data_IF_317147297332
#
_entry.id   IF_317147297332
#
_cell.length_a   1.000
_cell.length_b   1.000
_cell.length_c   1.000
_cell.angle_alpha   90.00
_cell.angle_beta   90.00
_cell.angle_gamma   90.00
#
_symmetry.space_group_name_H-M   'P 1'
#
loop_
_entity.id
_entity.type
_entity.pdbx_description
1 polymer ?
#
# COMPACT_ATOMS: atom_id res chain seq x y z
N UNK A 1 -8.17 -21.61 42.22
CA UNK A 1 -9.34 -21.80 41.65
C UNK A 1 -10.44 -20.76 42.55
N UNK A 2 -10.39 -20.88 44.24
CA UNK A 2 -10.93 -19.84 44.99
C UNK A 2 -11.58 -18.40 44.78
N UNK A 3 -9.97 -17.88 44.81
CA UNK A 3 -10.30 -16.39 44.10
C UNK A 3 -10.99 -15.73 43.20
N UNK A 4 -10.37 -16.72 41.76
CA UNK A 4 -11.24 -16.68 40.85
C UNK A 4 -12.74 -16.53 40.47
N UNK A 5 -12.97 -17.46 41.04
CA UNK A 5 -14.66 -17.61 41.64
C UNK A 5 -15.41 -16.60 42.24
N UNK A 6 -14.59 -16.01 43.42
CA UNK A 6 -15.29 -15.26 44.18
C UNK A 6 -15.15 -13.44 43.53
N UNK A 7 -13.89 -13.35 42.76
CA UNK A 7 -14.02 -12.30 41.74
C UNK A 7 -15.10 -12.46 40.98
N UNK A 8 -15.61 -13.42 40.29
CA UNK A 8 -16.36 -13.49 39.16
C UNK A 8 -17.72 -12.96 39.61
N UNK A 9 -18.38 -13.63 41.17
CA UNK A 9 -19.93 -14.02 41.56
C UNK A 9 -19.87 -12.14 41.80
N UNK A 10 -18.68 -11.31 42.48
CA UNK A 10 -18.70 -10.05 42.88
C UNK A 10 -18.77 -9.03 41.88
N UNK A 11 -18.70 -9.42 40.78
CA UNK A 11 -18.97 -8.76 39.50
C UNK A 11 -19.79 -9.35 38.74
N UNK A 12 -20.82 -9.93 38.75
CA UNK A 12 -21.80 -10.89 38.31
C UNK A 12 -21.31 -11.61 36.91
N UNK A 13 -20.30 -11.69 37.09
CA UNK A 13 -19.77 -12.61 36.14
C UNK A 13 -20.03 -14.15 35.62
N UNK A 14 -20.78 -14.72 35.16
CA UNK A 14 -21.42 -16.29 35.04
C UNK A 14 -20.13 -17.17 35.66
N UNK A 15 -20.55 -18.37 36.05
CA UNK A 15 -19.89 -19.01 36.75
C UNK A 15 -18.60 -19.64 35.31
N UNK A 16 -17.17 -20.14 35.97
CA UNK A 16 -16.55 -20.32 34.95
C UNK A 16 -16.59 -21.78 33.73
N UNK A 17 -17.12 -21.54 32.90
CA UNK A 17 -17.42 -22.29 31.91
C UNK A 17 -16.77 -23.63 32.05
N UNK A 18 -17.15 -24.73 32.06
CA UNK A 18 -16.83 -26.14 32.01
C UNK A 18 -15.99 -26.69 30.58
N UNK A 19 -16.68 -25.46 29.82
CA UNK A 19 -15.69 -25.40 28.33
C UNK A 19 -16.11 -24.59 27.46
N UNK A 20 -15.02 -24.22 26.54
CA UNK A 20 -15.26 -22.74 25.53
C UNK A 20 -16.89 -22.86 24.38
N UNK A 21 -17.57 -24.13 24.43
CA UNK A 21 -18.75 -24.08 23.61
C UNK A 21 -19.42 -23.60 24.73
N UNK A 22 -19.68 -23.71 26.41
CA UNK A 22 -20.83 -23.21 26.95
C UNK A 22 -20.53 -21.99 27.46
N UNK A 23 -19.26 -21.58 27.08
CA UNK A 23 -19.15 -19.50 27.35
C UNK A 23 -19.65 -19.65 25.95
N UNK A 24 -19.46 -19.70 24.27
CA UNK A 24 -19.58 -19.48 23.33
C UNK A 24 -21.55 -19.46 23.66
N UNK A 25 -22.25 -20.39 23.76
CA UNK A 25 -23.31 -20.07 24.07
C UNK A 25 -24.07 -19.41 24.84
N UNK A 26 -23.35 -19.08 25.66
CA UNK A 26 -23.80 -18.32 26.69
C UNK A 26 -23.82 -16.54 26.20
N UNK A 27 -22.90 -16.24 25.38
CA UNK A 27 -22.01 -15.18 25.29
C UNK A 27 -23.20 -14.95 23.91
N UNK A 28 -24.14 -15.66 23.23
CA UNK A 28 -24.97 -15.59 21.78
C UNK A 28 -25.83 -15.51 22.85
N UNK A 29 -26.90 -16.10 23.83
CA UNK A 29 -28.15 -15.85 24.88
C UNK A 29 -27.66 -14.46 25.36
N UNK A 30 -26.77 -13.48 25.67
CA UNK A 30 -26.79 -12.35 26.42
C UNK A 30 -26.01 -11.56 24.96
N UNK A 31 -26.42 -11.67 23.98
CA UNK A 31 -25.70 -10.68 22.80
C UNK A 31 -26.56 -9.81 22.92
N UNK A 32 -26.34 -8.25 22.60
CA UNK A 32 -27.05 -7.11 23.10
C UNK A 32 -26.60 -6.20 22.04
N UNK A 33 -27.54 -5.84 20.72
CA UNK A 33 -26.98 -4.23 19.92
C UNK A 33 -26.30 -3.39 20.94
N UNK A 34 -25.58 -2.38 20.10
CA UNK A 34 -25.08 -2.61 19.21
C UNK A 34 -23.54 -3.50 19.12
N UNK A 35 -22.88 -4.30 18.29
CA UNK A 35 -22.46 -5.43 18.42
C UNK A 35 -21.35 -5.22 17.12
N UNK A 36 -19.97 -4.90 18.01
CA UNK A 36 -18.62 -4.19 17.14
C UNK A 36 -17.73 -5.52 17.16
N UNK A 37 -17.79 -6.39 15.90
CA UNK A 37 -17.27 -7.24 15.58
C UNK A 37 -16.22 -7.18 14.27
N UNK A 38 -15.38 -7.08 14.21
CA UNK A 38 -14.49 -7.30 13.20
C UNK A 38 -13.73 -8.82 13.62
N UNK A 39 -14.35 -9.84 13.15
CA UNK A 39 -13.65 -11.03 13.30
C UNK A 39 -13.34 -11.86 11.99
N UNK A 40 -13.41 -10.74 10.85
CA UNK A 40 -12.95 -11.85 9.33
C UNK A 40 -11.52 -12.23 9.25
N UNK A 41 -11.13 -11.86 10.28
CA UNK A 41 -9.74 -12.60 10.52
C UNK A 41 -9.47 -13.74 11.51
N UNK A 42 -10.62 -13.78 12.38
CA UNK A 42 -10.78 -14.87 13.12
C UNK A 42 -11.24 -16.00 11.88
N UNK A 43 -11.96 -16.05 10.47
CA UNK A 43 -12.27 -17.17 9.52
C UNK A 43 -11.08 -18.09 9.46
N UNK A 44 -10.09 -17.53 9.64
CA UNK A 44 -8.80 -18.05 9.11
C UNK A 44 -7.88 -18.85 10.21
N UNK A 45 -9.13 -18.87 11.61
CA UNK A 45 -8.26 -19.34 13.25
C UNK A 45 -8.70 -20.45 13.26
N UNK A 46 -8.05 -21.60 13.22
CA UNK A 46 -8.01 -22.94 13.24
C UNK A 46 -8.91 -23.22 14.45
N UNK A 47 -8.32 -22.59 15.82
CA UNK A 47 -8.73 -22.67 16.91
C UNK A 47 -9.71 -22.07 17.11
N UNK A 48 -10.26 -21.12 16.98
CA UNK A 48 -11.80 -20.01 17.28
C UNK A 48 -12.39 -19.88 16.00
N UNK A 49 -11.88 -20.26 14.67
CA UNK A 49 -13.22 -19.49 13.55
C UNK A 49 -14.31 -20.05 13.45
N UNK A 50 -14.64 -21.41 14.00
CA UNK A 50 -15.89 -21.88 14.52
C UNK A 50 -16.75 -21.30 14.90
N UNK A 51 -16.44 -20.80 16.21
CA UNK A 51 -16.85 -20.05 17.57
C UNK A 51 -17.41 -18.27 17.39
N UNK A 52 -15.91 -18.22 16.35
CA UNK A 52 -16.47 -16.84 16.11
C UNK A 52 -17.66 -16.78 15.06
N UNK A 53 -17.62 -17.70 14.06
CA UNK A 53 -18.63 -17.66 13.27
C UNK A 53 -19.76 -18.08 14.15
N UNK A 54 -19.83 -18.76 15.09
CA UNK A 54 -21.23 -18.76 16.05
C UNK A 54 -22.09 -17.75 16.23
N UNK A 55 -20.97 -16.99 16.87
CA UNK A 55 -21.15 -15.57 17.49
C UNK A 55 -21.70 -14.73 16.59
N UNK A 56 -20.36 -14.56 15.37
CA UNK A 56 -21.15 -13.45 14.01
C UNK A 56 -22.62 -14.25 13.06
N UNK A 57 -22.99 -15.03 13.65
CA UNK A 57 -24.01 -15.89 12.75
C UNK A 57 -25.52 -15.60 14.12
N UNK A 58 -25.49 -15.34 14.87
CA UNK A 58 -25.91 -14.37 15.72
C UNK A 58 -26.33 -12.92 15.88
N UNK A 59 -25.43 -12.50 15.71
CA UNK A 59 -25.33 -10.88 15.68
C UNK A 59 -25.56 -10.30 14.74
N UNK A 60 -25.22 -10.73 13.30
CA UNK A 60 -26.41 -10.16 12.17
C UNK A 60 -27.83 -10.31 12.25
N UNK A 61 -28.24 -11.32 13.17
CA UNK A 61 -29.34 -11.41 13.06
C UNK A 61 -29.77 -10.24 14.39
N UNK A 62 -29.18 -9.42 15.11
CA UNK A 62 -29.71 -8.13 15.32
C UNK A 62 -30.30 -6.97 15.70
N UNK A 63 -31.44 -6.64 15.60
CA UNK A 63 -32.02 -5.67 15.26
C UNK A 63 -31.06 -4.04 16.02
N UNK A 64 -30.87 -3.58 15.20
CA UNK A 64 -30.01 -2.06 15.34
C UNK A 64 -28.17 -2.78 14.89
N UNK A 65 -27.79 -4.00 14.49
CA UNK A 65 -26.58 -4.21 13.98
C UNK A 65 -26.13 -3.72 13.03
N UNK A 66 -25.12 -3.27 12.69
CA UNK A 66 -24.83 -2.53 11.33
C UNK A 66 -23.28 -3.66 10.98
N UNK A 67 -23.15 -4.50 10.15
CA UNK A 67 -22.12 -5.31 9.48
C UNK A 67 -21.73 -4.66 8.46
N UNK A 68 -20.29 -4.37 7.75
CA UNK A 68 -20.01 -4.65 6.70
C UNK A 68 -19.98 -5.31 5.35
N UNK A 69 -20.10 -6.91 6.13
CA UNK A 69 -20.94 -7.76 4.83
C UNK A 69 -21.21 -8.82 5.77
N UNK A 70 -22.36 -9.54 5.01
CA UNK A 70 -22.31 -10.74 5.20
C UNK A 70 -22.34 -12.03 5.43
N UNK A 71 -21.02 -11.74 4.58
CA UNK A 71 -20.04 -12.88 4.62
C UNK A 71 -19.21 -12.39 6.11
N UNK A 72 -18.54 -13.97 6.95
CA UNK A 72 -18.03 -13.85 7.88
C UNK A 72 -16.46 -13.34 7.64
N UNK A 73 -16.23 -13.36 6.77
CA UNK A 73 -14.37 -13.52 6.59
C UNK A 73 -14.61 -12.16 5.50
N UNK A 74 -15.57 -11.75 5.17
CA UNK A 74 -15.37 -10.16 4.86
C UNK A 74 -15.04 -8.73 5.61
N UNK A 75 -15.88 -8.70 7.30
CA UNK A 75 -15.56 -8.10 8.27
C UNK A 75 -14.62 -7.99 8.92
N UNK A 76 -13.18 -7.63 8.19
CA UNK A 76 -12.41 -7.30 8.79
C UNK A 76 -12.61 -6.18 9.64
N UNK A 77 -11.98 -6.04 11.31
CA UNK A 77 -11.75 -4.69 12.16
C UNK A 77 -10.15 -4.34 11.96
N UNK A 78 -10.46 -2.82 12.07
CA UNK A 78 -9.23 -1.89 11.88
C UNK A 78 -8.93 -1.16 12.66
N UNK A 79 -8.46 -1.57 13.79
CA UNK A 79 -8.90 -0.64 15.39
C UNK A 79 -7.80 0.55 15.04
N UNK A 80 -9.13 1.32 15.27
CA UNK A 80 -9.09 2.84 15.43
C UNK A 80 -7.16 3.21 15.55
N UNK A 81 -6.41 3.00 16.73
CA UNK A 81 -5.07 3.69 16.83
C UNK A 81 -4.71 3.25 15.26
N UNK A 82 -4.63 2.31 14.53
CA UNK A 82 -4.18 1.58 13.20
C UNK A 82 -4.68 2.80 12.31
N UNK A 83 -6.19 2.67 11.76
CA UNK A 83 -6.99 3.46 11.20
C UNK A 83 -6.68 4.56 10.81
N UNK A 84 -6.63 5.37 12.30
CA UNK A 84 -6.22 7.12 11.83
C UNK A 84 -4.88 7.35 11.13
N UNK A 85 -3.78 7.06 12.24
CA UNK A 85 -3.08 7.53 11.27
C UNK A 85 -2.19 6.56 10.28
N UNK A 86 -2.81 5.43 10.04
CA UNK A 86 -2.37 4.62 8.40
C UNK A 86 -3.10 4.54 7.82
N UNK A 87 -4.41 3.71 8.33
CA UNK A 87 -5.68 3.20 7.15
C UNK A 87 -5.88 4.14 6.32
N UNK A 88 -5.81 5.72 6.29
CA UNK A 88 -6.32 6.61 5.53
C UNK A 88 -5.19 6.30 4.14
N UNK A 89 -3.86 5.83 3.78
CA UNK A 89 -3.06 5.56 2.90
C UNK A 89 -3.51 4.22 2.43
N UNK A 90 -4.27 3.28 2.71
CA UNK A 90 -4.92 2.07 2.14
C UNK A 90 -6.04 2.30 1.28
N UNK A 91 -6.45 1.74 0.47
CA UNK A 91 -8.05 1.18 0.00
C UNK A 91 -8.96 1.08 0.95
N UNK A 92 -8.70 -0.26 1.44
CA UNK A 92 -9.60 -0.51 2.54
C UNK A 92 -9.62 0.67 3.92
N UNK A 93 -8.42 0.66 4.25
CA UNK A 93 -8.95 1.59 5.56
C UNK A 93 -9.38 2.76 5.32
N UNK A 94 -9.29 3.99 3.92
CA UNK A 94 -9.72 4.80 4.00
C UNK A 94 -11.07 5.06 3.86
N UNK A 95 -11.57 3.44 2.82
CA UNK A 95 -13.13 3.01 2.93
C UNK A 95 -13.70 2.98 4.37
N UNK A 96 -12.94 2.05 4.76
CA UNK A 96 -13.33 2.47 6.69
C UNK A 96 -13.67 3.50 7.38
N UNK A 97 -12.91 4.00 7.23
CA UNK A 97 -12.52 5.78 7.74
C UNK A 97 -13.72 6.25 7.49
N UNK A 98 -14.41 6.45 6.03
CA UNK A 98 -15.27 7.51 5.26
C UNK A 98 -16.43 6.54 5.88
N UNK A 99 -16.79 5.53 6.10
CA UNK A 99 -17.67 4.61 6.56
C UNK A 99 -18.13 5.19 7.96
N UNK A 100 -17.23 5.12 8.75
CA UNK A 100 -17.39 5.56 9.86
C UNK A 100 -17.24 6.82 10.46
N UNK A 101 -16.95 7.75 9.33
CA UNK A 101 -16.78 9.47 9.78
C UNK A 101 -18.33 9.79 8.60
N UNK A 102 -18.80 9.32 7.95
CA UNK A 102 -20.24 9.70 7.56
C UNK A 102 -21.26 8.58 8.23
N UNK A 103 -20.91 7.46 8.71
CA UNK A 103 -21.98 7.23 9.56
C UNK A 103 -23.22 5.89 8.99
N UNK A 104 -22.56 5.55 6.97
CA UNK A 104 -22.83 5.03 5.75
C UNK A 104 -22.19 3.79 5.96
N UNK A 105 -22.59 2.92 4.79
CA UNK A 105 -21.55 2.13 4.13
C UNK A 105 -21.51 2.24 2.95
N UNK A 106 -21.94 3.43 2.35
CA UNK A 106 -21.82 3.74 0.78
C UNK A 106 -21.25 5.02 1.12
N UNK A 107 -20.19 5.19 1.27
CA UNK A 107 -19.79 6.81 1.76
C UNK A 107 -19.36 7.84 0.45
N UNK A 108 -19.90 9.01 0.53
CA UNK A 108 -19.91 10.05 -0.91
C UNK A 108 -18.46 10.38 -0.41
N UNK A 109 -18.21 10.48 -1.59
CA UNK A 109 -16.37 11.15 -2.33
C UNK A 109 -15.81 10.11 -2.39
N UNK A 110 -15.96 8.59 -2.05
CA UNK A 110 -15.08 7.67 -1.82
C UNK A 110 -13.94 7.25 -3.12
N UNK A 111 -14.29 7.57 -4.54
CA UNK A 111 -13.69 7.29 -5.21
C UNK A 111 -12.87 8.51 -5.34
N UNK A 112 -13.12 10.01 -5.34
CA UNK A 112 -12.34 10.85 -5.13
C UNK A 112 -11.04 10.67 -3.77
N UNK A 113 -11.16 9.93 -3.13
CA UNK A 113 -10.90 10.28 -1.73
C UNK A 113 -9.39 9.11 -2.10
N UNK A 114 -10.01 7.95 -2.58
CA UNK A 114 -9.30 6.75 -3.23
C UNK A 114 -8.16 7.11 -3.94
N UNK A 115 -8.58 8.00 -5.10
CA UNK A 115 -7.45 8.35 -5.90
C UNK A 115 -6.74 9.72 -5.24
N UNK A 116 -6.78 10.44 -4.11
CA UNK A 116 -6.19 11.06 -3.25
C UNK A 116 -5.12 10.22 -2.24
N UNK A 117 -5.25 8.95 -2.24
CA UNK A 117 -4.35 8.14 -1.86
C UNK A 117 -3.23 8.00 -2.33
N UNK A 118 -2.02 8.61 -0.68
CA UNK A 118 -0.79 9.15 -1.26
C UNK A 118 -0.12 7.71 -1.71
N UNK A 119 0.44 7.80 -2.92
CA UNK A 119 0.91 6.37 -4.16
C UNK A 119 1.68 6.33 -3.38
N UNK A 120 2.43 6.31 -2.57
CA UNK A 120 3.51 5.43 -2.03
C UNK A 120 3.06 4.25 -1.16
N UNK A 121 2.01 3.61 -1.45
CA UNK A 121 1.39 2.44 -1.52
C UNK A 121 0.79 1.54 -2.36
N UNK A 122 2.13 1.65 -3.22
CA UNK A 122 2.70 0.74 -4.52
C UNK A 122 3.34 -0.50 -3.39
N UNK A 123 3.01 -2.00 -3.49
CA UNK A 123 3.61 -3.05 -2.74
C UNK A 123 4.67 -3.22 -3.50
N UNK A 124 5.85 -3.51 -2.74
CA UNK A 124 7.41 -3.78 -3.02
C UNK A 124 7.42 -4.53 -4.36
N UNK A 125 6.26 -5.48 -4.38
CA UNK A 125 6.32 -6.39 -5.43
C UNK A 125 5.34 -6.07 -6.60
N UNK A 126 4.76 -5.19 -6.74
CA UNK A 126 4.27 -4.81 -7.86
C UNK A 126 4.99 -3.84 -8.12
N UNK A 127 6.23 -2.99 -7.49
CA UNK A 127 7.22 -2.28 -7.76
C UNK A 127 8.09 -2.73 -8.74
N UNK A 128 8.77 -4.03 -8.28
CA UNK A 128 9.71 -5.00 -8.90
C UNK A 128 9.21 -5.39 -10.46
N UNK A 129 7.77 -5.95 -10.19
CA UNK A 129 6.73 -6.00 -11.66
C UNK A 129 7.08 -5.10 -12.63
N UNK A 130 6.76 -4.08 -12.34
CA UNK A 130 6.75 -2.62 -13.15
C UNK A 130 8.16 -2.11 -13.60
N UNK A 131 9.27 -2.06 -12.51
CA UNK A 131 10.80 -2.15 -13.08
C UNK A 131 11.30 -2.99 -13.97
N UNK A 132 11.03 -4.22 -13.53
CA UNK A 132 11.32 -5.49 -14.75
C UNK A 132 10.65 -5.43 -16.17
N UNK A 133 9.05 -4.88 -16.08
CA UNK A 133 8.73 -4.85 -17.54
C UNK A 133 9.19 -3.52 -18.07
N UNK A 134 9.31 -2.28 -17.19
CA UNK A 134 10.32 -0.77 -18.00
C UNK A 134 11.39 -1.26 -18.89
N UNK A 135 12.03 -2.40 -18.02
CA UNK A 135 13.78 -2.35 -18.28
C UNK A 135 13.26 -3.77 -19.63
N UNK A 136 12.82 -4.43 -19.62
CA UNK A 136 12.19 -5.47 -20.92
C UNK A 136 12.33 -4.44 -22.24
N UNK A 137 11.46 -3.42 -22.31
CA UNK A 137 11.60 -2.07 -23.04
C UNK A 137 12.98 -2.19 -24.01
N UNK A 138 13.79 -2.08 -23.11
CA UNK A 138 15.31 -1.23 -23.23
C UNK A 138 17.01 -2.27 -23.38
N UNK A 139 16.50 -3.48 -24.16
CA UNK A 139 17.22 -5.15 -23.75
C UNK A 139 18.84 -4.36 -24.05
N UNK A 140 18.89 -3.52 -24.92
CA UNK A 140 19.69 -2.70 -25.74
C UNK A 140 20.77 -1.75 -25.09
N UNK A 141 19.85 -1.19 -24.44
CA UNK A 141 20.45 0.12 -24.01
C UNK A 141 21.30 0.10 -22.36
N UNK A 142 20.94 -1.37 -21.83
CA UNK A 142 21.31 -1.47 -20.29
C UNK A 142 22.87 -1.84 -19.95
N UNK A 143 22.72 -1.15 -18.77
CA UNK A 143 24.25 -1.49 -18.58
C UNK A 143 24.18 -1.20 -16.61
N UNK A 144 25.30 -1.58 -15.98
CA UNK A 144 25.75 -1.63 -14.98
C UNK A 144 24.54 -2.31 -13.87
N UNK A 145 24.88 -3.47 -14.08
CA UNK A 145 24.14 -4.27 -13.21
C UNK A 145 22.49 -4.54 -14.01
N UNK A 146 22.18 -4.35 -15.45
CA UNK A 146 21.17 -4.16 -15.92
C UNK A 146 19.91 -3.88 -15.38
N UNK A 147 20.52 -2.61 -14.49
CA UNK A 147 19.01 -1.55 -13.83
C UNK A 147 19.10 -0.18 -13.89
N UNK A 148 19.87 -0.08 -15.17
CA UNK A 148 20.05 1.10 -15.75
C UNK A 148 20.31 1.55 -17.30
N UNK A 149 19.72 2.18 -18.06
CA UNK A 149 19.34 2.66 -19.12
C UNK A 149 20.14 3.92 -19.35
N UNK A 150 20.77 3.66 -21.05
CA UNK A 150 21.74 4.58 -21.48
C UNK A 150 21.26 5.05 -23.47
N UNK A 151 21.25 5.89 -23.67
CA UNK A 151 20.81 6.28 -25.28
C UNK A 151 22.19 5.18 -26.27
N UNK A 152 23.06 5.63 -25.67
CA UNK A 152 24.13 4.55 -26.26
C UNK A 152 25.42 4.58 -25.71
N UNK A 153 26.72 4.09 -25.75
CA UNK A 153 27.53 3.67 -25.11
C UNK A 153 28.30 5.02 -24.73
N UNK A 154 28.27 6.35 -25.81
CA UNK A 154 29.32 7.66 -25.05
C UNK A 154 28.10 8.22 -24.52
N UNK A 155 26.98 8.09 -24.07
CA UNK A 155 25.86 8.60 -23.53
C UNK A 155 26.73 9.38 -22.15
N UNK A 156 26.55 10.45 -22.01
CA UNK A 156 27.06 11.79 -20.64
C UNK A 156 26.03 11.07 -19.84
N UNK A 157 24.76 10.97 -19.70
CA UNK A 157 23.65 10.73 -18.81
C UNK A 157 23.40 9.12 -18.90
N UNK A 158 22.80 8.94 -18.01
CA UNK A 158 22.32 7.43 -17.97
C UNK A 158 20.63 7.67 -16.98
N UNK A 159 19.73 6.95 -16.94
CA UNK A 159 18.53 6.66 -16.42
C UNK A 159 18.41 5.53 -15.23
N UNK A 160 18.59 5.16 -13.73
CA UNK A 160 18.07 4.17 -13.30
C UNK A 160 16.93 4.31 -13.07
N UNK A 161 16.42 3.12 -13.24
CA UNK A 161 14.59 2.66 -12.82
C UNK A 161 15.18 1.59 -11.66
N UNK A 162 14.76 2.01 -10.41
CA UNK A 162 14.76 1.41 -9.11
C UNK A 162 13.95 1.96 -7.73
N UNK A 163 13.77 1.04 -6.87
CA UNK A 163 13.16 1.82 -5.81
C UNK A 163 11.64 2.44 -6.15
N UNK A 164 11.00 2.32 -7.16
CA UNK A 164 9.63 2.78 -7.51
C UNK A 164 9.88 4.14 -7.84
N UNK A 165 11.65 4.62 -8.48
CA UNK A 165 11.60 5.92 -9.38
C UNK A 165 12.64 5.62 -10.72
N UNK A 166 12.35 6.49 -11.29
CA UNK A 166 13.10 6.82 -12.80
C UNK A 166 13.91 7.84 -11.69
N UNK A 167 15.25 7.87 -12.16
CA UNK A 167 16.48 8.85 -11.31
C UNK A 167 17.53 8.77 -12.53
N UNK A 168 17.86 10.14 -12.76
CA UNK A 168 18.53 10.62 -14.00
C UNK A 168 20.09 11.13 -13.22
N UNK A 169 21.10 10.40 -13.73
CA UNK A 169 22.53 11.20 -13.34
C UNK A 169 23.59 10.82 -14.35
N UNK A 170 24.69 11.40 -14.48
CA UNK A 170 25.75 10.79 -15.16
C UNK A 170 26.06 9.69 -15.39
N UNK A 171 26.04 9.34 -16.82
CA UNK A 171 26.81 7.59 -16.84
C UNK A 171 28.14 7.16 -16.81
N UNK A 172 28.05 6.23 -16.00
CA UNK A 172 29.53 5.72 -15.35
C UNK A 172 29.32 4.48 -15.00
N UNK A 173 30.22 3.58 -15.61
CA UNK A 173 30.67 2.46 -15.25
C UNK A 173 31.49 1.57 -14.02
N UNK A 174 30.92 0.66 -13.05
CA UNK A 174 31.93 0.07 -12.21
C UNK A 174 31.52 0.04 -11.03
N UNK A 175 32.09 -0.60 -10.04
CA UNK A 175 31.63 -1.14 -8.64
C UNK A 175 32.21 0.53 -7.30
N UNK A 176 33.22 1.19 -8.39
CA UNK A 176 33.62 1.57 -6.95
C UNK A 176 34.00 3.21 -7.54
N UNK A 177 33.51 3.87 -9.10
CA UNK A 177 33.18 5.19 -9.52
C UNK A 177 32.27 6.47 -9.37
N UNK A 178 32.34 6.85 -8.58
CA UNK A 178 31.12 7.92 -7.98
C UNK A 178 31.04 8.85 -9.19
N UNK A 179 29.90 9.63 -9.56
CA UNK A 179 29.29 10.28 -9.87
C UNK A 179 30.27 11.17 -10.51
N UNK A 180 30.83 12.08 -11.66
CA UNK A 180 32.11 13.12 -11.72
C UNK A 180 31.12 14.34 -12.44
N UNK A 181 30.78 15.45 -11.74
CA UNK A 181 30.41 16.55 -11.76
C UNK A 181 30.46 17.43 -13.81
N UNK A 182 29.61 17.33 -14.09
CA UNK A 182 29.95 17.34 -15.84
C UNK A 182 29.28 19.07 -15.55
N UNK A 183 30.35 19.75 -16.70
CA UNK A 183 29.07 21.29 -17.08
C UNK A 183 28.01 21.71 -17.11
N UNK A 184 27.83 20.53 -17.86
CA UNK A 184 26.03 20.40 -18.12
C UNK A 184 25.42 20.21 -17.06
N UNK A 185 25.48 19.50 -15.95
CA UNK A 185 24.68 19.36 -14.88
C UNK A 185 23.60 20.33 -14.53
N UNK A 186 23.59 21.74 -14.59
CA UNK A 186 22.86 22.57 -13.98
C UNK A 186 21.76 22.67 -14.81
N UNK A 187 21.94 22.74 -16.48
CA UNK A 187 21.02 22.68 -17.28
C UNK A 187 20.43 21.50 -17.69
N UNK A 188 20.88 20.45 -17.34
CA UNK A 188 20.32 18.69 -17.17
C UNK A 188 19.13 18.55 -16.03
N UNK A 189 19.66 19.26 -15.05
CA UNK A 189 18.56 19.31 -13.76
C UNK A 189 17.66 20.62 -13.48
N UNK A 190 17.98 21.48 -14.57
CA UNK A 190 16.59 22.22 -15.36
C UNK A 190 15.21 21.84 -15.87
N UNK A 191 16.04 21.47 -17.03
CA UNK A 191 15.56 20.29 -17.94
C UNK A 191 14.43 19.71 -16.94
N UNK A 192 15.28 18.71 -16.12
CA UNK A 192 14.53 17.67 -15.46
C UNK A 192 13.41 18.51 -14.05
N UNK A 193 13.70 19.46 -13.62
CA UNK A 193 12.44 20.09 -12.70
C UNK A 193 11.79 20.91 -13.40
N UNK A 194 11.37 21.07 -14.88
CA UNK A 194 10.42 21.71 -16.18
C UNK A 194 9.69 20.51 -16.43
N UNK A 195 10.26 19.16 -16.52
CA UNK A 195 9.76 17.99 -16.37
C UNK A 195 8.75 17.47 -14.96
N UNK A 196 9.20 18.02 -13.30
CA UNK A 196 8.69 17.38 -12.57
C UNK A 196 9.46 16.77 -11.72
N UNK A 197 10.58 16.51 -11.94
CA UNK A 197 11.63 15.86 -11.20
C UNK A 197 12.19 16.42 -10.47
N UNK A 198 12.35 15.88 -8.91
CA UNK A 198 13.16 16.60 -7.86
C UNK A 198 14.67 16.06 -7.81
N UNK A 199 15.47 17.45 -7.56
CA UNK A 199 16.97 16.82 -7.62
C UNK A 199 17.37 16.33 -6.21
N UNK A 200 18.31 15.41 -5.96
CA UNK A 200 18.55 15.36 -4.98
C UNK A 200 20.00 15.06 -4.83
N UNK A 201 20.93 15.24 -3.59
CA UNK A 201 22.64 15.19 -3.58
C UNK A 201 23.40 14.32 -4.62
N UNK A 202 22.74 12.95 -5.27
CA UNK A 202 23.35 12.27 -5.96
C UNK A 202 22.79 11.84 -7.29
N UNK A 203 21.70 12.52 -7.10
CA UNK A 203 20.89 12.53 -8.19
C UNK A 203 20.48 13.94 -9.27
N UNK A 204 20.44 13.93 -10.68
CA UNK A 204 19.92 15.47 -11.35
C UNK A 204 18.75 15.23 -11.32
N UNK A 205 17.65 14.11 -11.25
CA UNK A 205 16.11 14.28 -11.40
C UNK A 205 16.01 12.82 -10.39
N UNK A 206 14.58 13.02 -9.48
CA UNK A 206 14.28 11.64 -9.41
C UNK A 206 12.39 11.75 -9.75
N UNK A 207 12.40 10.78 -10.36
CA UNK A 207 10.26 11.44 -10.72
C UNK A 207 9.86 9.83 -10.10
N UNK A 208 9.06 9.59 -9.65
CA UNK A 208 8.06 8.53 -8.82
C UNK A 208 7.51 7.31 -10.19
N UNK A 209 8.11 6.64 -9.86
CA UNK A 209 6.69 5.39 -11.09
C UNK A 209 5.05 5.56 -11.36
N UNK A 210 5.08 5.85 -9.98
CA UNK A 210 3.63 6.10 -9.58
C UNK A 210 2.84 7.60 -10.05
N UNK A 211 3.68 8.44 -10.64
CA UNK A 211 3.26 9.86 -11.14
C UNK A 211 3.23 9.67 -12.49
N UNK A 212 3.43 8.79 -13.32
CA UNK A 212 3.03 8.25 -14.78
C UNK A 212 1.73 7.74 -15.12
N UNK A 213 1.26 7.28 -13.98
CA UNK A 213 0.21 6.46 -14.00
C UNK A 213 -0.62 5.44 -12.73
N UNK A 214 -2.19 5.25 -13.05
CA UNK A 214 -2.61 4.47 -12.04
C UNK A 214 -2.75 3.28 -11.80
N UNK A 215 -2.65 2.63 -13.33
CA UNK A 215 -2.44 0.73 -13.51
C UNK A 215 -1.36 0.97 -14.23
N UNK A 216 -0.88 -0.76 -13.67
CA UNK A 216 0.45 -1.38 -14.51
C UNK A 216 0.57 -1.00 -15.93
N UNK A 217 -0.29 -1.06 -16.68
CA UNK A 217 0.26 -1.01 -18.07
C UNK A 217 0.25 0.81 -18.50
N UNK A 218 -0.42 1.72 -17.93
CA UNK A 218 -0.28 3.35 -18.28
C UNK A 218 1.43 3.69 -17.25
N UNK A 219 0.99 3.08 -16.54
CA UNK A 219 2.60 3.30 -15.90
C UNK A 219 3.87 2.87 -16.59
N UNK A 220 3.88 1.23 -16.76
CA UNK A 220 4.74 0.84 -17.76
C UNK A 220 5.37 1.75 -18.82
N UNK A 221 3.86 1.73 -19.88
CA UNK A 221 3.56 2.76 -21.55
C UNK A 221 4.36 4.45 -20.90
N UNK A 222 4.14 5.21 -19.91
CA UNK A 222 4.32 6.16 -19.97
C UNK A 222 5.90 6.51 -19.34
N UNK A 223 6.10 5.65 -18.73
CA UNK A 223 7.58 5.53 -18.24
C UNK A 223 8.38 5.00 -19.78
N UNK A 224 7.96 4.33 -20.33
CA UNK A 224 8.99 3.88 -21.40
C UNK A 224 9.00 5.03 -22.30
N UNK A 225 7.69 6.12 -22.75
CA UNK A 225 7.65 7.21 -23.43
C UNK A 225 8.28 7.84 -22.95
N UNK A 226 8.31 8.30 -21.54
CA UNK A 226 9.35 9.76 -20.80
C UNK A 226 10.89 9.05 -20.97
N UNK A 227 11.37 7.72 -21.03
CA UNK A 227 13.17 7.33 -21.04
C UNK A 227 12.90 7.81 -22.60
N UNK A 228 12.13 7.26 -23.85
CA UNK A 228 12.72 7.49 -25.39
C UNK A 228 13.19 8.90 -25.23
N UNK A 229 12.19 9.88 -24.40
CA UNK A 229 12.01 11.35 -24.92
C UNK A 229 13.45 12.22 -24.29
N UNK A 230 13.94 11.62 -23.09
CA UNK A 230 14.72 11.66 -21.85
C UNK A 230 15.97 11.21 -22.91
N UNK A 231 16.33 10.02 -23.49
CA UNK A 231 17.16 9.89 -24.70
C UNK A 231 17.55 10.93 -25.28
N UNK A 232 16.49 11.58 -26.27
CA UNK A 232 16.95 12.86 -26.92
C UNK A 232 17.20 14.17 -26.75
N UNK A 233 16.49 14.57 -24.97
CA UNK A 233 16.98 15.84 -24.90
C UNK A 233 18.17 15.79 -24.04
N UNK A 234 19.09 14.17 -23.78
CA UNK A 234 20.10 14.06 -22.95
C UNK A 234 21.23 14.26 -23.90
N UNK A 235 21.13 13.62 -24.91
CA UNK A 235 21.92 13.30 -26.23
C UNK A 235 22.28 14.80 -26.25
N UNK A 236 21.62 15.88 -26.35
CA UNK A 236 22.46 17.52 -26.20
C UNK A 236 23.47 17.97 -25.19
N UNK A 237 23.21 17.44 -24.56
CA UNK A 237 23.83 17.50 -23.08
C UNK A 237 25.85 16.86 -23.39
N UNK A 238 26.11 16.06 -24.22
CA UNK A 238 27.36 15.35 -24.50
C UNK A 238 28.67 15.65 -24.53
#
# INVERSE_FOLDING_TARGET
MTKAKQKAEKYGIPPLFNNALHMTQYDIDHLIAPVYLGFGSLAYSKEYGERAKLIFDAAIKLEGCNYLSYKFHENFYYHPQWLIPFGKNYHNGLLTLLRFKQETFYPTDADNAILNIPRNTISPSRVKNIESAVLENFPTCRYDNNRRVRSNENAAYGITIAEGYIEVRQAFEGKSKTAQPKASDSEVKKMLEDRGYISEKNWLGRKRLIDFGNTNSEIIEHVCTEIQELFKELEIYH
#
